data_IF_649260481377
#
_entry.id   IF_649260481377
#
_cell.length_a   1.000
_cell.length_b   1.000
_cell.length_c   1.000
_cell.angle_alpha   90.00
_cell.angle_beta   90.00
_cell.angle_gamma   90.00
#
_symmetry.space_group_name_H-M   'P 1'
#
loop_
_entity.id
_entity.type
_entity.pdbx_description
1 polymer ?
#
# COMPACT_ATOMS: atom_id res chain seq x y z
N UNK A 1 7.36 -4.40 30.28
CA UNK A 1 7.79 -3.22 31.56
C UNK A 1 9.00 -3.86 32.50
N UNK A 2 8.38 -4.67 33.09
CA UNK A 2 9.39 -5.28 33.96
C UNK A 2 10.75 -5.45 33.91
N UNK A 3 11.58 -5.85 32.68
CA UNK A 3 12.72 -5.75 32.23
C UNK A 3 13.43 -4.39 32.44
N UNK A 4 12.95 -3.04 31.89
CA UNK A 4 13.32 -2.01 31.93
C UNK A 4 13.27 -1.41 33.37
N UNK A 5 12.51 -1.92 34.50
CA UNK A 5 12.11 -1.28 35.81
C UNK A 5 13.96 -1.75 36.39
N UNK A 6 13.85 -3.34 35.68
CA UNK A 6 15.12 -4.25 36.26
C UNK A 6 16.49 -3.75 35.90
N UNK A 7 16.80 -2.73 34.78
CA UNK A 7 17.57 -2.74 33.73
C UNK A 7 18.55 -3.66 33.34
N UNK A 8 17.95 -4.31 32.73
CA UNK A 8 18.32 -5.62 31.73
C UNK A 8 18.45 -5.31 30.79
N UNK A 9 18.05 -3.90 30.03
CA UNK A 9 18.76 -3.59 28.94
C UNK A 9 19.74 -2.78 28.47
N UNK A 10 20.94 -2.65 27.52
CA UNK A 10 22.07 -2.11 27.57
C UNK A 10 21.71 -1.11 26.09
N UNK A 11 22.37 -0.08 25.93
CA UNK A 11 22.85 0.97 24.59
C UNK A 11 22.26 -0.13 23.23
N UNK A 12 21.68 -0.09 22.42
CA UNK A 12 21.87 -0.88 21.45
C UNK A 12 22.43 0.30 20.23
N UNK A 13 22.37 -0.52 19.40
CA UNK A 13 23.33 0.42 17.36
C UNK A 13 22.08 1.75 17.35
N UNK A 14 20.88 1.10 17.58
CA UNK A 14 19.78 2.46 17.10
C UNK A 14 20.05 3.66 18.08
N UNK A 15 19.84 3.24 19.00
CA UNK A 15 20.63 4.54 20.31
C UNK A 15 21.71 5.58 19.52
N UNK A 16 22.70 4.66 19.35
CA UNK A 16 23.74 5.29 18.83
C UNK A 16 23.84 5.74 17.46
N UNK A 17 22.99 5.39 16.66
CA UNK A 17 22.75 6.15 15.61
C UNK A 17 21.91 7.08 15.59
N UNK A 18 21.37 7.55 16.78
CA UNK A 18 20.17 8.57 17.54
C UNK A 18 19.16 8.06 16.81
N UNK A 19 18.87 6.86 16.19
CA UNK A 19 17.36 6.72 15.69
C UNK A 19 16.49 6.37 16.80
N UNK A 20 16.85 6.13 18.21
CA UNK A 20 16.04 5.74 19.13
C UNK A 20 16.25 6.52 20.36
N UNK A 21 15.21 6.96 20.68
CA UNK A 21 15.35 7.90 22.50
C UNK A 21 16.04 6.96 23.39
N UNK A 22 15.81 5.51 23.57
CA UNK A 22 16.24 4.56 24.57
C UNK A 22 15.78 4.59 25.66
N UNK A 23 14.35 4.32 25.28
CA UNK A 23 13.27 4.47 26.39
C UNK A 23 13.14 2.84 27.31
N UNK A 24 13.88 2.06 26.82
CA UNK A 24 14.11 0.54 27.28
C UNK A 24 15.18 0.71 28.84
N UNK A 25 15.99 2.06 28.44
CA UNK A 25 16.94 2.30 29.71
C UNK A 25 16.54 4.02 30.06
N UNK A 26 15.02 3.82 30.08
CA UNK A 26 15.04 5.11 31.03
C UNK A 26 15.53 6.50 30.42
N UNK A 27 15.83 6.47 29.27
CA UNK A 27 16.96 7.99 29.04
C UNK A 27 15.59 8.44 28.05
N UNK A 28 14.50 8.54 27.44
CA UNK A 28 13.10 8.75 26.98
C UNK A 28 12.24 8.65 28.34
N UNK A 29 11.78 9.13 29.04
CA UNK A 29 10.21 9.59 29.62
C UNK A 29 8.93 9.30 28.99
N UNK A 30 7.93 8.66 29.89
CA UNK A 30 6.81 7.84 29.61
C UNK A 30 6.19 8.66 28.25
N UNK A 31 6.48 10.03 28.71
CA UNK A 31 5.29 11.37 28.33
C UNK A 31 5.72 11.57 27.08
N UNK A 32 7.03 11.33 27.09
CA UNK A 32 7.75 12.11 25.50
C UNK A 32 7.79 10.67 24.56
N UNK A 33 7.74 9.16 25.11
CA UNK A 33 7.29 8.23 24.23
C UNK A 33 6.13 8.04 23.44
N UNK A 34 4.74 8.36 25.01
CA UNK A 34 3.52 8.78 24.41
C UNK A 34 3.31 9.73 23.26
N UNK A 35 4.35 10.40 23.01
CA UNK A 35 3.71 11.53 22.60
C UNK A 35 4.50 11.23 21.24
N UNK A 36 5.51 10.71 21.03
CA UNK A 36 5.99 9.73 19.57
C UNK A 36 5.51 8.83 19.27
N UNK A 37 4.88 8.30 19.87
CA UNK A 37 3.90 7.12 19.26
C UNK A 37 2.63 8.18 18.89
N UNK A 38 2.15 8.95 19.24
CA UNK A 38 0.90 9.61 19.08
C UNK A 38 1.38 10.31 17.44
N UNK A 39 2.23 11.58 17.41
CA UNK A 39 2.82 11.46 15.87
C UNK A 39 3.05 10.50 14.92
N UNK A 40 3.69 9.29 15.33
CA UNK A 40 3.94 8.32 14.41
C UNK A 40 2.32 7.82 14.03
N UNK A 41 1.56 8.17 15.01
CA UNK A 41 -0.02 7.19 14.45
C UNK A 41 -0.99 8.29 13.77
N UNK A 42 -0.92 9.56 13.87
CA UNK A 42 -0.90 10.44 13.39
C UNK A 42 -0.48 10.70 11.88
N UNK A 43 1.04 10.72 11.45
CA UNK A 43 1.37 10.39 10.20
C UNK A 43 0.72 9.02 9.39
N UNK A 44 1.25 8.22 10.03
CA UNK A 44 0.21 6.90 9.66
C UNK A 44 -1.23 6.97 8.98
N UNK A 45 -2.13 7.81 10.19
CA UNK A 45 -3.15 8.62 9.54
C UNK A 45 -3.49 9.21 8.19
N UNK A 46 -2.37 9.70 7.93
CA UNK A 46 -2.02 11.12 7.02
C UNK A 46 -2.30 12.22 7.89
N UNK A 47 -2.54 12.25 8.58
CA UNK A 47 -2.51 13.38 9.65
C UNK A 47 -1.78 14.34 9.55
N UNK A 48 -0.50 14.39 8.31
CA UNK A 48 0.83 14.83 8.20
C UNK A 48 0.40 16.37 8.77
N UNK A 49 -0.45 17.45 8.30
CA UNK A 49 -0.23 18.72 8.33
C UNK A 49 -0.78 19.05 9.77
N UNK A 50 -0.89 18.43 10.93
CA UNK A 50 -1.22 18.49 12.06
C UNK A 50 0.04 18.42 12.62
N UNK A 51 1.14 17.13 12.63
CA UNK A 51 1.91 17.07 13.01
C UNK A 51 3.35 18.07 12.51
N UNK A 52 3.12 18.15 11.46
CA UNK A 52 3.85 19.57 10.88
C UNK A 52 3.75 20.65 11.63
N UNK A 53 2.40 20.71 12.08
CA UNK A 53 2.00 22.53 12.43
C UNK A 53 2.68 22.26 13.42
N UNK A 54 2.47 21.01 14.61
CA UNK A 54 2.89 20.61 16.31
C UNK A 54 4.70 21.01 16.05
N UNK A 55 5.22 20.28 15.15
CA UNK A 55 6.67 20.17 15.39
C UNK A 55 7.14 21.87 14.69
N UNK A 56 6.69 22.49 13.82
CA UNK A 56 6.86 24.28 14.11
C UNK A 56 6.70 25.02 15.11
N UNK A 57 5.92 24.63 15.79
CA UNK A 57 5.45 25.41 16.86
C UNK A 57 6.08 25.09 18.36
N UNK A 58 7.08 24.06 18.13
CA UNK A 58 7.61 23.64 19.13
C UNK A 58 9.28 24.05 18.82
N UNK A 59 9.57 24.02 17.59
CA UNK A 59 10.46 24.99 17.00
C UNK A 59 10.91 26.12 17.60
N UNK A 60 9.29 26.99 17.04
CA UNK A 60 9.54 28.56 17.34
C UNK A 60 9.74 28.33 19.05
N UNK A 61 8.92 28.03 19.75
CA UNK A 61 9.12 28.20 21.25
C UNK A 61 10.30 27.75 21.72
N UNK A 62 11.31 26.75 21.29
CA UNK A 62 12.42 26.45 21.84
C UNK A 62 13.20 27.73 20.97
N UNK A 63 13.17 28.17 20.15
CA UNK A 63 14.37 28.91 19.63
C UNK A 63 13.71 30.34 20.06
N UNK A 64 12.30 30.77 20.69
CA UNK A 64 12.61 31.97 21.46
C UNK A 64 13.33 31.86 22.93
N UNK A 65 12.83 30.80 23.67
CA UNK A 65 13.92 30.02 24.88
C UNK A 65 15.47 30.43 24.58
N UNK A 66 15.95 30.42 23.47
CA UNK A 66 17.27 30.71 22.90
C UNK A 66 18.01 28.91 23.02
N UNK A 67 17.46 28.09 22.88
CA UNK A 67 17.48 26.50 22.93
C UNK A 67 17.52 26.16 21.32
N UNK A 68 18.96 26.80 21.25
CA UNK A 68 18.61 26.54 19.46
C UNK A 68 18.85 24.84 18.95
N UNK A 69 20.16 24.80 20.00
CA UNK A 69 20.15 22.37 19.17
C UNK A 69 18.68 22.13 19.40
N UNK A 70 17.64 22.05 20.54
CA UNK A 70 16.24 21.58 20.33
C UNK A 70 15.82 21.98 19.12
N UNK A 71 15.66 23.36 18.73
CA UNK A 71 14.99 23.53 17.97
C UNK A 71 15.27 23.57 16.54
N UNK A 72 16.61 23.26 16.69
CA UNK A 72 17.26 22.40 15.42
C UNK A 72 16.80 21.43 14.95
N UNK A 73 16.90 20.64 16.28
CA UNK A 73 16.09 18.80 16.20
C UNK A 73 14.86 18.72 15.57
N UNK A 74 14.24 19.83 16.63
CA UNK A 74 12.69 20.21 15.74
C UNK A 74 13.04 20.41 14.02
N UNK A 75 13.05 21.34 13.96
CA UNK A 75 13.65 21.60 12.77
C UNK A 75 13.52 20.62 11.49
N UNK A 76 15.02 20.00 11.35
CA UNK A 76 15.01 18.44 10.93
C UNK A 76 13.93 17.85 10.64
N UNK A 77 13.06 17.08 12.02
CA UNK A 77 11.66 16.91 12.00
C UNK A 77 11.07 17.42 11.15
N UNK A 78 10.65 18.95 11.00
CA UNK A 78 9.21 19.32 10.33
C UNK A 78 9.97 19.35 8.73
N UNK A 79 11.42 19.70 8.74
CA UNK A 79 12.11 19.47 7.08
C UNK A 79 11.72 17.89 6.75
N UNK A 80 12.05 17.03 7.20
CA UNK A 80 12.05 15.41 6.94
C UNK A 80 10.51 15.53 6.30
N UNK A 81 9.76 15.72 7.32
CA UNK A 81 7.94 15.87 7.01
C UNK A 81 7.75 16.66 5.45
N UNK A 82 8.44 17.54 5.56
CA UNK A 82 7.78 18.18 4.28
C UNK A 82 8.13 17.78 3.26
N UNK A 83 9.47 17.16 3.37
CA UNK A 83 9.70 16.16 1.41
C UNK A 83 9.10 15.01 2.13
N UNK A 84 8.40 14.27 2.46
CA UNK A 84 7.83 13.11 2.74
C UNK A 84 6.64 13.45 1.82
N UNK A 85 5.75 14.68 2.56
CA UNK A 85 4.62 15.14 1.70
C UNK A 85 4.71 15.36 0.09
N UNK A 86 6.07 16.25 -0.05
CA UNK A 86 6.26 16.42 -1.34
C UNK A 86 6.66 15.66 -2.22
N UNK A 87 7.26 14.11 -1.94
CA UNK A 87 7.30 13.34 -2.65
C UNK A 87 6.05 12.28 -2.92
N UNK A 88 4.84 12.06 -1.63
CA UNK A 88 4.03 11.61 -1.82
C UNK A 88 3.21 11.89 -3.10
N UNK A 89 2.79 10.70 -3.70
CA UNK A 89 1.82 11.36 -4.92
C UNK A 89 0.73 11.78 -4.73
N UNK A 90 0.94 13.23 -5.09
CA UNK A 90 -0.18 14.24 -5.19
C UNK A 90 -1.51 13.99 -6.37
N UNK A 91 -2.40 13.39 -5.92
CA UNK A 91 -3.46 12.82 -6.66
C UNK A 91 -3.72 14.35 -7.16
N UNK A 92 -4.43 15.23 -6.52
CA UNK A 92 -5.11 15.93 -6.53
C UNK A 92 -5.54 17.12 -5.38
N UNK A 93 -5.52 18.34 -5.46
CA UNK A 93 -5.89 19.26 -4.90
C UNK A 93 -7.11 19.72 -4.26
N UNK A 94 -8.25 19.11 -5.13
CA UNK A 94 -9.74 18.46 -4.85
C UNK A 94 -10.38 17.36 -4.51
N UNK A 95 -9.39 16.25 -4.29
CA UNK A 95 -9.88 15.45 -3.90
C UNK A 95 -9.17 15.06 -2.23
N UNK A 96 -9.82 14.93 -1.40
CA UNK A 96 -9.13 15.66 -0.27
C UNK A 96 -9.41 14.26 1.00
N UNK A 97 -10.35 13.43 0.80
CA UNK A 97 -10.33 12.35 1.88
C UNK A 97 -11.58 11.40 1.10
N UNK A 98 -11.00 10.16 0.66
CA UNK A 98 -11.52 9.26 -0.29
C UNK A 98 -11.33 7.85 0.11
N UNK A 99 -11.97 7.06 -0.28
CA UNK A 99 -11.44 5.54 -0.06
C UNK A 99 -11.56 4.97 -1.51
N UNK A 100 -11.10 4.14 -2.33
CA UNK A 100 -11.01 3.35 -3.32
C UNK A 100 -11.05 2.45 -3.10
N UNK A 101 -12.18 1.49 -3.55
CA UNK A 101 -12.00 -0.08 -4.11
C UNK A 101 -11.95 -0.68 -5.54
N UNK A 102 -11.35 -1.68 -5.56
CA UNK A 102 -11.39 -2.24 -6.77
C UNK A 102 -11.09 -4.00 -6.86
N UNK A 103 -11.97 -4.45 -7.66
CA UNK A 103 -11.83 -5.91 -7.58
C UNK A 103 -11.11 -6.22 -9.09
N UNK A 104 -10.45 -7.50 -8.58
CA UNK A 104 -10.13 -7.96 -10.36
C UNK A 104 -9.99 -9.80 -9.78
N UNK A 105 -10.54 -10.42 -10.65
CA UNK A 105 -11.02 -11.91 -10.81
C UNK A 105 -9.55 -12.81 -11.65
N UNK A 106 -8.96 -13.63 -10.77
CA UNK A 106 -8.69 -14.89 -11.47
C UNK A 106 -9.28 -16.27 -11.23
N UNK A 107 -9.95 -16.06 -12.73
CA UNK A 107 -10.75 -17.50 -12.99
C UNK A 107 -10.11 -19.00 -12.68
N UNK A 108 -8.66 -18.90 -13.17
CA UNK A 108 -8.13 -19.82 -12.99
C UNK A 108 -7.39 -20.40 -11.57
N UNK A 109 -7.88 -19.68 -10.23
CA UNK A 109 -7.37 -19.58 -9.17
C UNK A 109 -8.59 -19.73 -8.14
N UNK A 110 -9.12 -19.05 -8.87
CA UNK A 110 -11.15 -19.15 -8.09
C UNK A 110 -10.81 -18.19 -6.63
N UNK A 111 -9.68 -17.20 -7.24
CA UNK A 111 -9.43 -16.33 -6.42
C UNK A 111 -9.82 -14.56 -6.44
N UNK A 112 -10.16 -13.70 -5.87
CA UNK A 112 -10.13 -12.48 -6.41
C UNK A 112 -9.21 -11.22 -5.77
N UNK A 113 -8.49 -10.48 -6.25
CA UNK A 113 -7.83 -9.30 -5.17
C UNK A 113 -8.28 -7.96 -5.80
N UNK A 114 -8.82 -7.65 -4.38
CA UNK A 114 -9.16 -6.41 -3.80
C UNK A 114 -8.49 -5.42 -3.46
N UNK A 115 -8.10 -3.85 -4.01
CA UNK A 115 -7.24 -3.19 -4.35
C UNK A 115 -8.10 -1.66 -2.97
N UNK A 116 -7.10 -1.60 -2.13
CA UNK A 116 -7.89 -0.10 -1.22
C UNK A 116 -6.84 0.76 -1.49
N UNK A 117 -7.23 1.96 -1.89
CA UNK A 117 -6.31 3.12 -1.49
C UNK A 117 -7.30 4.09 -0.68
N UNK A 118 -6.36 4.76 0.25
CA UNK A 118 -6.95 5.62 0.70
C UNK A 118 -6.20 6.94 0.43
N UNK A 119 -6.70 7.86 0.34
CA UNK A 119 -6.72 9.38 -0.19
C UNK A 119 -6.71 10.19 1.25
N UNK A 120 -5.73 10.59 1.81
CA UNK A 120 -6.04 11.85 2.48
C UNK A 120 -5.32 13.38 2.09
N UNK A 121 -6.00 14.61 2.38
CA UNK A 121 -5.48 15.87 2.33
C UNK A 121 -4.70 15.92 0.78
N UNK A 122 -5.44 15.26 0.15
CA UNK A 122 -5.04 15.11 -1.71
C UNK A 122 -3.75 14.02 -2.09
N UNK A 123 -3.46 13.10 -0.80
CA UNK A 123 -2.24 12.50 -0.90
C UNK A 123 -2.65 11.17 -0.70
N UNK A 124 -1.80 9.78 -1.77
CA UNK A 124 -1.93 8.57 -1.67
C UNK A 124 -1.41 8.20 0.06
N UNK A 125 -2.35 7.85 0.99
CA UNK A 125 -1.68 7.84 2.42
C UNK A 125 -1.70 5.89 2.44
N UNK A 126 -2.63 5.10 1.81
CA UNK A 126 -2.51 4.05 1.75
C UNK A 126 -2.79 3.60 0.74
N UNK A 127 -2.17 2.04 0.18
CA UNK A 127 -2.17 1.57 -0.58
C UNK A 127 -2.07 -0.49 -0.19
N UNK A 128 -3.32 -0.71 -0.31
CA UNK A 128 -2.96 -2.16 -0.38
C UNK A 128 -4.09 -3.47 -1.04
N UNK A 129 -3.16 -4.29 -1.26
CA UNK A 129 -4.06 -5.13 -2.07
C UNK A 129 -4.25 -6.37 -1.80
N UNK A 130 -5.34 -7.29 -1.18
CA UNK A 130 -6.28 -8.50 -0.80
C UNK A 130 -6.21 -9.19 -1.60
N UNK A 131 -5.66 -10.67 -0.95
CA UNK A 131 -6.22 -11.87 -1.86
C UNK A 131 -7.34 -12.16 -1.14
N UNK A 132 -8.64 -12.58 -1.82
CA UNK A 132 -9.73 -13.44 -1.28
C UNK A 132 -10.21 -14.65 -2.14
N UNK A 133 -10.33 -15.80 -1.30
CA UNK A 133 -10.83 -16.94 -2.28
C UNK A 133 -12.31 -17.06 -2.28
N UNK A 134 -12.64 -16.89 -3.49
CA UNK A 134 -14.21 -16.52 -4.47
C UNK A 134 -14.97 -18.03 -4.18
N UNK A 135 -15.85 -18.33 -3.67
CA UNK A 135 -16.75 -19.34 -3.25
C UNK A 135 -17.72 -19.64 -4.46
N UNK A 136 -17.70 -20.30 -4.44
CA UNK A 136 -18.59 -21.06 -6.17
C UNK A 136 -19.77 -19.57 -6.17
N UNK A 137 -20.32 -19.27 -7.31
CA UNK A 137 -21.22 -18.42 -7.46
C UNK A 137 -21.40 -17.03 -6.54
N UNK A 138 -20.34 -16.95 -6.06
CA UNK A 138 -20.04 -15.28 -5.47
C UNK A 138 -19.87 -14.27 -6.05
N UNK A 139 -20.48 -13.06 -6.18
CA UNK A 139 -20.46 -11.87 -7.31
C UNK A 139 -19.32 -10.68 -6.26
N UNK A 140 -18.76 -10.40 -7.68
CA UNK A 140 -17.70 -8.96 -7.19
C UNK A 140 -18.24 -7.85 -6.26
N UNK A 141 -19.73 -7.80 -6.15
CA UNK A 141 -20.46 -7.15 -5.28
C UNK A 141 -20.67 -7.84 -3.95
N UNK A 142 -20.80 -8.77 -3.82
CA UNK A 142 -20.80 -9.66 -2.72
C UNK A 142 -19.68 -9.59 -2.03
N UNK A 143 -18.84 -9.80 -2.71
CA UNK A 143 -17.18 -9.89 -2.09
C UNK A 143 -16.54 -8.10 -1.38
N UNK A 144 -16.98 -7.23 -2.30
CA UNK A 144 -17.13 -5.94 -2.14
C UNK A 144 -17.75 -5.71 -0.61
N UNK A 145 -18.77 -5.99 -0.98
CA UNK A 145 -20.02 -5.59 0.27
C UNK A 145 -19.19 -6.17 1.71
N UNK A 146 -18.46 -7.37 1.91
CA UNK A 146 -17.76 -8.07 3.08
C UNK A 146 -16.48 -7.23 3.19
N UNK A 147 -16.01 -7.03 1.78
CA UNK A 147 -14.37 -6.23 1.95
C UNK A 147 -14.17 -4.86 2.59
N UNK A 148 -15.15 -3.82 2.01
CA UNK A 148 -15.09 -2.90 2.29
C UNK A 148 -15.07 -2.91 3.87
N UNK A 149 -16.01 -2.72 4.56
CA UNK A 149 -16.42 -2.50 6.52
C UNK A 149 -15.21 -3.22 6.84
N UNK A 150 -14.50 -4.18 6.83
CA UNK A 150 -13.66 -5.29 7.34
C UNK A 150 -12.05 -4.38 7.16
N UNK A 151 -11.58 -4.04 5.53
CA UNK A 151 -10.77 -3.25 5.36
C UNK A 151 -11.03 -1.47 5.89
N UNK A 152 -12.16 -1.15 6.03
CA UNK A 152 -12.11 0.07 6.85
C UNK A 152 -11.70 0.35 8.06
N UNK A 153 -12.72 -0.67 8.45
CA UNK A 153 -12.44 -1.01 10.05
C UNK A 153 -10.69 -1.15 10.66
N UNK A 154 -10.42 -1.89 9.96
CA UNK A 154 -8.74 -2.00 9.73
C UNK A 154 -7.46 -0.97 10.02
N UNK A 155 -8.08 0.27 8.97
CA UNK A 155 -7.07 1.19 8.53
C UNK A 155 -8.05 2.53 9.41
N UNK A 156 -8.87 2.12 10.28
CA UNK A 156 -9.73 3.06 10.83
C UNK A 156 -10.44 4.25 9.97
N UNK A 157 -10.74 4.00 8.74
CA UNK A 157 -10.93 5.17 7.91
C UNK A 157 -12.57 5.91 8.30
N UNK A 158 -12.82 6.92 7.89
CA UNK A 158 -13.92 7.78 8.33
C UNK A 158 -14.42 8.59 6.78
N UNK A 159 -13.70 8.31 5.97
CA UNK A 159 -13.83 8.84 4.56
C UNK A 159 -15.06 8.75 4.40
N UNK A 160 -16.16 9.48 4.10
CA UNK A 160 -17.47 9.85 3.86
C UNK A 160 -18.11 9.38 2.15
N UNK A 161 -16.94 9.12 1.43
CA UNK A 161 -16.93 9.12 -0.35
C UNK A 161 -16.32 7.78 -0.19
N UNK A 162 -16.45 7.14 -0.98
CA UNK A 162 -16.07 5.45 -1.30
C UNK A 162 -16.02 5.20 -3.20
N UNK A 163 -15.20 5.21 -3.52
CA UNK A 163 -14.75 5.39 -5.02
C UNK A 163 -14.73 3.75 -5.29
N UNK A 164 -15.89 3.02 -6.02
CA UNK A 164 -15.79 1.82 -6.69
C UNK A 164 -16.03 1.52 -8.37
N UNK A 165 -15.17 0.28 -8.56
CA UNK A 165 -15.86 0.32 -9.86
C UNK A 165 -17.31 0.14 -10.87
N UNK A 166 -18.27 -0.16 -10.01
CA UNK A 166 -19.55 0.09 -10.62
C UNK A 166 -20.81 0.37 -9.56
N UNK A 167 -21.82 0.43 -10.07
CA UNK A 167 -22.81 0.62 -8.96
C UNK A 167 -23.27 -0.18 -7.75
N UNK A 168 -23.14 -0.29 -6.83
CA UNK A 168 -23.41 -1.11 -5.58
C UNK A 168 -25.10 -0.90 -5.40
N UNK A 169 -25.73 -1.97 -5.28
CA UNK A 169 -27.35 -1.86 -4.42
C UNK A 169 -27.05 -1.35 -3.18
N UNK A 170 -25.84 -1.89 -2.49
CA UNK A 170 -25.68 -1.74 -0.83
C UNK A 170 -25.05 -0.16 -0.37
N UNK A 171 -25.80 0.37 0.95
CA UNK A 171 -25.60 1.35 1.08
C UNK A 171 -24.88 1.02 2.29
N UNK A 172 -23.71 1.83 3.07
CA UNK A 172 -23.33 2.16 4.12
C UNK A 172 -23.50 3.72 4.88
N UNK A 173 -23.91 3.14 6.09
CA UNK A 173 -24.88 4.49 6.78
C UNK A 173 -23.95 5.98 7.15
N UNK A 174 -22.49 5.52 6.85
CA UNK A 174 -21.55 6.90 7.18
C UNK A 174 -20.28 7.18 5.66
N UNK A 175 -21.30 6.62 5.04
CA UNK A 175 -20.18 6.69 3.55
C UNK A 175 -21.39 6.36 2.40
N UNK A 176 -20.94 7.33 0.97
CA UNK A 176 -21.45 7.05 -0.02
C UNK A 176 -20.62 6.18 -1.23
N UNK A 177 -20.92 5.50 -2.18
CA UNK A 177 -20.23 5.01 -3.33
C UNK A 177 -20.30 5.95 -4.21
N UNK A 178 -19.87 5.78 -5.01
CA UNK A 178 -19.37 7.05 -6.31
C UNK A 178 -18.80 6.08 -7.35
N UNK A 179 -19.69 5.87 -8.25
CA UNK A 179 -18.55 5.47 -9.54
C UNK A 179 -18.25 6.44 -10.55
N UNK A 180 -16.33 6.98 -10.92
CA UNK A 180 -15.77 7.75 -11.64
C UNK A 180 -16.07 7.68 -12.71
N UNK A 181 -16.44 8.18 -13.96
CA UNK A 181 -16.46 8.29 -15.36
C UNK A 181 -15.13 8.94 -15.94
N UNK A 182 -14.73 10.00 -15.08
CA UNK A 182 -13.88 10.95 -15.63
C UNK A 182 -12.80 11.53 -14.69
N UNK A 183 -11.78 12.37 -14.58
CA UNK A 183 -10.96 13.28 -13.94
C UNK A 183 -10.21 12.38 -13.08
N UNK A 184 -9.90 13.19 -12.21
CA UNK A 184 -8.90 12.57 -10.75
C UNK A 184 -9.81 11.22 -10.20
N UNK A 185 -10.69 11.39 -9.58
CA UNK A 185 -11.44 9.66 -8.95
C UNK A 185 -11.22 8.45 -10.07
N UNK A 186 -11.18 8.82 -11.23
CA UNK A 186 -11.24 7.81 -12.40
C UNK A 186 -9.64 7.28 -12.31
N UNK A 187 -8.82 8.26 -12.49
CA UNK A 187 -7.65 7.70 -12.49
C UNK A 187 -6.94 7.08 -11.25
N UNK A 188 -7.65 7.57 -9.88
CA UNK A 188 -7.58 6.90 -8.82
C UNK A 188 -7.83 5.38 -8.77
N UNK A 189 -9.19 5.10 -9.12
CA UNK A 189 -9.57 3.96 -9.51
C UNK A 189 -8.89 3.03 -10.64
N UNK A 190 -8.28 3.20 -11.77
CA UNK A 190 -7.38 2.97 -12.95
C UNK A 190 -6.15 2.57 -12.21
N UNK A 191 -5.88 3.62 -11.25
CA UNK A 191 -4.52 3.25 -9.96
C UNK A 191 -4.92 2.22 -9.24
N UNK A 192 -5.61 2.08 -8.94
CA UNK A 192 -6.47 0.66 -8.25
C UNK A 192 -6.22 -0.46 -8.83
N UNK A 193 -7.31 -0.53 -9.64
CA UNK A 193 -6.98 -1.71 -10.60
C UNK A 193 -5.53 -1.95 -11.15
N UNK A 194 -4.75 -1.27 -11.52
CA UNK A 194 -3.09 -1.61 -11.51
C UNK A 194 -2.83 -2.27 -10.58
N UNK A 195 -2.75 -1.84 -9.63
CA UNK A 195 -1.90 -2.25 -8.23
C UNK A 195 -2.50 -3.74 -8.11
N UNK A 196 -4.19 -4.44 -8.46
CA UNK A 196 -4.71 -5.15 -8.34
C UNK A 196 -4.21 -6.93 -9.36
N UNK A 197 -4.09 -5.77 -10.29
CA UNK A 197 -3.53 -6.41 -11.90
C UNK A 197 -1.60 -7.07 -11.15
N UNK A 198 -1.11 -5.74 -11.14
CA UNK A 198 0.40 -6.34 -10.36
C UNK A 198 0.41 -7.05 -9.06
N UNK A 199 -0.19 -7.21 -8.46
CA UNK A 199 -0.20 -8.39 -7.25
C UNK A 199 -0.34 -9.78 -7.79
N UNK A 200 -1.50 -9.66 -8.79
CA UNK A 200 -1.95 -11.10 -9.05
C UNK A 200 -0.41 -11.32 -10.09
N UNK A 201 0.11 -10.72 -11.04
CA UNK A 201 1.35 -11.22 -11.81
C UNK A 201 2.33 -11.73 -10.63
N UNK A 202 2.37 -10.76 -9.96
CA UNK A 202 4.02 -10.92 -9.00
C UNK A 202 3.41 -12.51 -8.01
N UNK A 203 2.06 -12.48 -7.57
CA UNK A 203 1.43 -13.86 -7.67
C UNK A 203 1.67 -15.05 -8.02
N UNK A 204 1.63 -14.80 -9.02
CA UNK A 204 1.24 -15.57 -9.84
C UNK A 204 3.34 -16.14 -10.79
N UNK A 205 3.94 -15.18 -10.60
CA UNK A 205 5.67 -14.88 -10.27
C UNK A 205 5.90 -16.12 -9.22
N UNK A 206 5.68 -16.02 -7.93
CA UNK A 206 6.19 -16.32 -6.91
C UNK A 206 5.65 -17.98 -7.00
N UNK A 207 4.58 -18.06 -7.07
CA UNK A 207 3.87 -19.51 -7.46
C UNK A 207 4.49 -20.36 -8.44
N UNK A 208 4.93 -19.89 -9.28
CA UNK A 208 5.90 -20.46 -10.98
C UNK A 208 7.20 -20.65 -10.01
N UNK A 209 8.15 -19.97 -9.51
CA UNK A 209 9.58 -20.05 -8.69
C UNK A 209 9.06 -20.99 -7.69
N UNK A 210 8.01 -21.18 -6.67
CA UNK A 210 7.74 -22.62 -6.25
C UNK A 210 7.40 -23.92 -6.68
N UNK A 211 6.65 -23.56 -8.17
CA UNK A 211 6.50 -24.69 -8.72
C UNK A 211 6.76 -24.95 -10.30
N UNK A 212 7.96 -25.29 -10.63
CA UNK A 212 8.44 -24.90 -12.47
C UNK A 212 7.49 -25.40 -13.12
N UNK A 213 7.12 -27.07 -12.60
CA UNK A 213 6.54 -27.52 -13.68
C UNK A 213 5.20 -26.61 -13.75
N UNK A 214 4.37 -26.26 -13.00
CA UNK A 214 3.15 -25.41 -13.30
C UNK A 214 3.50 -24.21 -14.40
N UNK A 215 4.65 -23.72 -14.31
CA UNK A 215 4.67 -22.76 -15.52
C UNK A 215 5.42 -23.46 -16.90
N UNK A 216 5.84 -24.45 -16.78
CA UNK A 216 5.85 -24.99 -18.39
C UNK A 216 4.35 -25.82 -18.99
N UNK A 217 3.92 -26.12 -17.80
CA UNK A 217 2.06 -26.21 -17.93
C UNK A 217 1.33 -25.34 -19.00
N UNK A 218 1.73 -24.51 -18.02
CA UNK A 218 0.89 -23.16 -18.31
C UNK A 218 1.30 -22.58 -20.04
N UNK A 219 2.85 -22.33 -19.96
CA UNK A 219 3.15 -21.68 -21.49
C UNK A 219 2.77 -23.09 -22.35
N UNK A 220 2.31 -24.04 -22.34
CA UNK A 220 2.21 -25.10 -23.30
C UNK A 220 1.13 -24.94 -23.87
N UNK A 221 -0.22 -24.81 -22.35
CA UNK A 221 -1.19 -24.65 -23.01
C UNK A 221 -1.76 -23.15 -23.58
N UNK A 222 -1.02 -21.94 -23.28
CA UNK A 222 -0.99 -20.70 -24.06
C UNK A 222 -0.33 -20.97 -25.34
N UNK A 223 0.57 -21.49 -25.67
CA UNK A 223 1.37 -21.93 -27.27
C UNK A 223 -0.13 -22.27 -27.62
N UNK A 224 -0.62 -23.88 -26.98
CA UNK A 224 -2.01 -25.01 -27.67
C UNK A 224 -2.71 -23.78 -28.45
N UNK A 225 -3.47 -22.51 -27.20
CA UNK A 225 -4.40 -22.10 -27.48
C UNK A 225 -4.40 -20.69 -28.48
N UNK A 226 -2.59 -20.26 -28.60
CA UNK A 226 -2.56 -19.17 -29.72
C UNK A 226 -1.68 -19.60 -30.84
N UNK A 227 -1.55 -20.80 -30.80
CA UNK A 227 -1.45 -21.54 -32.38
C UNK A 227 -2.41 -22.52 -33.13
N UNK A 228 -3.83 -22.34 -31.57
CA UNK A 228 -4.67 -23.60 -32.50
C UNK A 228 -4.44 -24.93 -32.90
N UNK A 229 -3.31 -25.73 -31.63
CA UNK A 229 -2.78 -26.75 -32.05
C UNK A 229 -4.04 -27.76 -31.28
N UNK A 230 -4.39 -28.92 -32.05
CA UNK A 230 -5.05 -30.20 -31.37
C UNK A 230 -4.46 -30.77 -30.44
N UNK A 231 -3.58 -30.73 -30.10
CA UNK A 231 -2.43 -31.04 -28.42
C UNK A 231 -1.56 -30.44 -28.42
N UNK A 232 -1.66 -30.28 -26.89
CA UNK A 232 -0.53 -30.12 -26.34
C UNK A 232 0.90 -30.15 -26.76
N UNK A 233 2.13 -28.96 -26.73
CA UNK A 233 2.62 -29.26 -27.89
C UNK A 233 4.04 -29.93 -26.70
N UNK A 234 4.42 -31.00 -26.63
CA UNK A 234 5.80 -31.52 -25.72
C UNK A 234 6.73 -30.82 -26.17
N UNK A 235 7.01 -31.09 -27.51
CA UNK A 235 8.25 -31.07 -28.09
C UNK A 235 8.22 -29.70 -28.96
N UNK A 236 9.07 -29.15 -28.71
CA UNK A 236 9.55 -27.96 -30.03
C UNK A 236 10.88 -28.15 -30.55
N UNK A 237 11.04 -27.68 -31.93
CA UNK A 237 12.01 -27.91 -32.92
C UNK A 237 12.10 -26.37 -33.52
N UNK A 238 13.54 -25.82 -33.17
CA UNK A 238 14.03 -24.52 -33.79
C UNK A 238 15.11 -25.40 -35.09
N UNK A 239 14.72 -24.80 -36.19
CA UNK A 239 15.50 -24.60 -37.59
C UNK A 239 16.42 -23.48 -37.41
N UNK A 240 17.25 -23.16 -37.37
CA UNK A 240 18.33 -21.42 -37.88
C UNK A 240 18.87 -22.22 -39.06
N UNK A 241 18.28 -21.34 -40.29
CA UNK A 241 18.64 -21.23 -41.49
C UNK A 241 20.12 -20.95 -41.46
N UNK A 242 20.74 -20.02 -40.39
CA UNK A 242 21.80 -18.77 -41.06
C UNK A 242 23.50 -18.94 -41.18
N UNK A 243 23.07 -20.61 -41.34
CA UNK A 243 24.39 -21.01 -42.00
C UNK A 243 24.46 -22.00 -43.11
N UNK A 244 23.69 -21.22 -44.00
CA UNK A 244 24.00 -21.45 -45.88
C UNK A 244 24.68 -20.66 -46.34
N UNK A 245 25.41 -20.00 -45.85
CA UNK A 245 26.52 -19.47 -46.65
C UNK A 245 28.10 -19.80 -46.04
N UNK A 246 28.21 -21.30 -45.85
CA UNK A 246 29.75 -21.73 -45.79
C UNK A 246 29.89 -22.05 -47.16
N UNK A 247 30.69 -21.19 -47.94
CA UNK A 247 31.22 -21.34 -49.30
C UNK A 247 32.46 -21.28 -49.25
N UNK A 248 33.44 -21.19 -48.49
CA UNK A 248 34.41 -21.76 -49.96
C UNK A 248 35.82 -22.60 -49.04
#
# INVERSE_FOLDING_TARGET
KEGVAEGKYKRCLEYHIHNCGAPCINRQSYEEYQENMRQAREILKGNTREVSKYLYDLMMKNAELLRFEIAEEYKKKYQLLDEFEAKSEVVSHTITDVDVFTIVNDDAMKNAFINYIHVKNGTINQSFTYEYKRKLEESDEELLITAIPEIRERFHSTSKEIIVPFEMEWKLKDAIFFVPQRGGKKHLLELSEMNCKQYKFDRLKQAEKLNPEQKQTRLMKELQTKLKLPKMPYQIECFDNSNISGTD
#
